data_IF_187540312107
#
_entry.id   IF_187540312107
#
_cell.length_a   1.000
_cell.length_b   1.000
_cell.length_c   1.000
_cell.angle_alpha   90.00
_cell.angle_beta   90.00
_cell.angle_gamma   90.00
#
_symmetry.space_group_name_H-M   'P 1'
#
loop_
_entity.id
_entity.type
_entity.pdbx_description
1 polymer ?
#
# COMPACT_ATOMS: atom_id res chain seq x y z
N UNK A 1 5.76 11.33 12.73
CA UNK A 1 7.10 11.74 13.68
C UNK A 1 7.52 12.15 12.80
N UNK A 2 8.45 11.40 12.36
CA UNK A 2 9.33 11.62 11.14
C UNK A 2 8.99 12.57 10.21
N UNK A 3 8.45 12.08 9.12
CA UNK A 3 7.68 13.50 8.23
C UNK A 3 7.82 14.71 8.63
N UNK A 4 7.11 15.27 10.15
CA UNK A 4 7.06 16.47 10.78
C UNK A 4 8.21 17.09 10.79
N UNK A 5 9.44 16.32 11.57
CA UNK A 5 10.96 16.58 11.74
C UNK A 5 11.82 16.90 10.23
N UNK A 6 11.43 16.18 9.01
CA UNK A 6 11.81 16.25 7.51
C UNK A 6 11.69 17.65 7.40
N UNK A 7 10.24 18.31 7.56
CA UNK A 7 10.15 19.55 7.07
C UNK A 7 10.43 20.62 8.03
N UNK A 8 10.44 20.70 9.35
CA UNK A 8 10.98 21.15 10.27
C UNK A 8 12.69 21.78 10.03
N UNK A 9 13.19 20.38 9.46
CA UNK A 9 14.61 20.60 9.15
C UNK A 9 14.85 21.40 7.52
N UNK A 10 13.96 21.34 7.09
CA UNK A 10 13.85 21.44 5.62
C UNK A 10 14.69 20.37 4.82
N UNK A 11 14.56 19.06 5.00
CA UNK A 11 14.71 18.64 4.37
C UNK A 11 14.39 18.25 2.32
N UNK A 12 14.70 18.03 1.24
CA UNK A 12 14.33 17.84 0.16
C UNK A 12 13.26 16.79 0.20
N UNK A 13 13.60 15.87 0.81
CA UNK A 13 12.51 14.76 0.62
C UNK A 13 12.58 14.16 1.81
N UNK A 14 11.80 13.11 2.26
CA UNK A 14 11.63 12.09 3.19
C UNK A 14 11.59 10.25 2.38
N UNK A 15 12.67 9.54 2.89
CA UNK A 15 12.10 7.97 2.76
C UNK A 15 11.63 7.16 4.05
N UNK A 16 10.47 6.48 3.58
CA UNK A 16 10.11 5.83 4.18
C UNK A 16 10.54 4.38 4.31
N UNK A 17 11.03 3.73 5.48
CA UNK A 17 11.54 2.52 5.12
C UNK A 17 11.25 1.76 6.05
N UNK A 18 11.06 0.05 5.90
CA UNK A 18 10.80 -0.77 7.24
C UNK A 18 11.89 -1.26 7.25
N UNK A 19 12.19 -1.39 8.99
CA UNK A 19 13.11 -1.97 9.45
C UNK A 19 13.73 -3.66 8.79
N UNK A 20 12.79 -3.95 8.40
CA UNK A 20 12.84 -5.22 8.19
C UNK A 20 13.45 -5.95 6.43
N UNK A 21 14.03 -4.47 6.26
CA UNK A 21 14.23 -4.83 4.65
C UNK A 21 15.95 -4.83 4.44
N UNK A 22 16.60 -5.23 3.83
CA UNK A 22 17.93 -5.14 3.06
C UNK A 22 17.87 -4.06 1.95
N UNK A 23 18.64 -3.23 1.77
CA UNK A 23 18.80 -2.37 0.20
C UNK A 23 19.54 -2.75 -0.45
N UNK A 24 19.66 -2.44 -1.59
CA UNK A 24 21.29 -2.77 -2.85
C UNK A 24 21.97 -1.56 -2.85
N UNK A 25 23.06 -1.16 -2.77
CA UNK A 25 23.85 -0.41 -3.06
C UNK A 25 23.83 0.71 -3.20
N UNK A 26 23.18 0.50 -4.39
CA UNK A 26 22.85 2.02 -5.13
C UNK A 26 21.49 2.25 -4.93
N UNK A 27 20.31 1.86 -4.03
CA UNK A 27 19.12 1.73 -3.84
C UNK A 27 18.76 3.80 -3.62
N UNK A 28 19.05 4.16 -2.79
CA UNK A 28 19.34 6.02 -2.15
C UNK A 28 19.22 6.41 -3.30
N UNK A 29 20.69 6.38 -4.19
CA UNK A 29 20.67 7.42 -5.15
C UNK A 29 20.21 6.91 -6.27
N UNK A 30 19.86 6.10 -6.41
CA UNK A 30 18.05 5.59 -8.12
C UNK A 30 16.77 6.44 -7.52
N UNK A 31 16.81 5.99 -6.24
CA UNK A 31 15.71 6.89 -6.31
C UNK A 31 15.63 8.19 -6.09
N UNK A 32 16.50 9.12 -5.24
CA UNK A 32 16.75 10.63 -5.51
C UNK A 32 16.92 10.92 -6.92
N UNK A 33 17.91 10.67 -7.57
CA UNK A 33 18.18 10.69 -9.12
C UNK A 33 16.83 10.63 -9.94
N UNK A 34 15.70 9.77 -9.43
CA UNK A 34 14.33 9.89 -10.53
C UNK A 34 13.50 10.54 -9.41
N UNK A 35 13.48 11.18 -8.64
CA UNK A 35 12.68 11.89 -8.26
C UNK A 35 12.93 13.67 -8.61
N UNK A 36 14.22 13.40 -8.39
CA UNK A 36 14.95 15.14 -8.80
C UNK A 36 14.74 15.30 -10.72
N UNK A 37 14.71 14.14 -11.27
CA UNK A 37 14.45 14.26 -12.70
C UNK A 37 13.63 15.12 -13.32
N UNK A 38 12.37 15.25 -12.55
CA UNK A 38 11.32 16.45 -13.01
C UNK A 38 10.45 16.77 -12.12
N UNK A 39 10.26 17.65 -11.70
CA UNK A 39 9.48 18.71 -10.21
C UNK A 39 8.15 17.86 -10.58
N UNK A 40 7.31 16.71 -11.28
CA UNK A 40 6.01 16.89 -11.51
C UNK A 40 6.29 15.28 -10.29
N UNK A 41 7.42 14.79 -10.39
CA UNK A 41 8.23 13.66 -10.02
C UNK A 41 8.07 13.79 -8.19
N UNK A 42 6.28 13.05 -7.50
CA UNK A 42 6.38 13.51 -6.39
C UNK A 42 6.81 12.54 -5.46
N UNK A 43 6.32 11.40 -5.56
CA UNK A 43 6.68 9.92 -5.16
C UNK A 43 7.17 8.79 -5.79
N UNK A 44 8.83 7.83 -5.49
CA UNK A 44 9.01 7.33 -6.09
C UNK A 44 9.41 5.94 -5.54
N UNK A 45 9.28 4.84 -5.86
CA UNK A 45 8.99 3.08 -5.24
C UNK A 45 10.37 2.50 -5.54
N UNK A 46 11.25 1.37 -5.29
CA UNK A 46 11.83 0.30 -5.59
C UNK A 46 11.30 -0.73 -5.87
N UNK A 47 11.47 -1.62 -6.57
CA UNK A 47 11.03 -3.03 -6.74
C UNK A 47 11.57 -3.76 -5.85
N UNK A 48 10.34 -4.30 -4.55
CA UNK A 48 10.63 -5.12 -3.38
C UNK A 48 10.56 -6.63 -3.50
N UNK A 49 11.58 -7.25 -3.61
CA UNK A 49 11.15 -8.86 -3.83
C UNK A 49 11.75 -9.07 -2.16
N UNK A 50 10.82 -10.66 -2.37
CA UNK A 50 11.14 -11.43 -1.00
C UNK A 50 12.20 -11.95 -0.77
N UNK A 51 12.87 -11.53 0.99
CA UNK A 51 14.36 -11.72 1.21
C UNK A 51 14.62 -13.44 1.27
N UNK A 52 13.61 -14.35 1.57
CA UNK A 52 13.74 -15.51 1.52
C UNK A 52 13.82 -16.22 -0.19
N UNK A 53 13.21 -15.60 -1.17
CA UNK A 53 13.23 -15.92 -2.19
C UNK A 53 13.74 -14.58 -3.40
N UNK A 54 15.29 -14.06 -3.29
CA UNK A 54 15.77 -13.00 -3.71
C UNK A 54 15.24 -12.58 -5.64
N UNK A 55 14.75 -13.65 -6.20
CA UNK A 55 14.79 -13.63 -7.68
C UNK A 55 13.08 -13.53 -7.43
N UNK A 56 12.18 -12.89 -6.37
CA UNK A 56 11.17 -13.19 -6.92
C UNK A 56 10.41 -11.94 -6.34
N UNK A 57 9.51 -11.46 -7.01
CA UNK A 57 9.05 -9.70 -6.77
C UNK A 57 7.84 -10.35 -5.49
N UNK A 58 7.97 -8.74 -4.57
CA UNK A 58 6.80 -8.76 -3.80
C UNK A 58 6.26 -7.76 -3.99
N UNK A 59 6.30 -6.53 -5.10
CA UNK A 59 6.22 -5.42 -5.38
C UNK A 59 7.11 -4.80 -6.49
N UNK A 60 6.58 -4.37 -7.86
CA UNK A 60 6.99 -3.29 -8.67
C UNK A 60 6.27 -2.16 -8.91
N UNK A 61 5.55 -1.42 -7.71
CA UNK A 61 4.82 -0.74 -7.32
C UNK A 61 3.02 -1.53 -7.56
N UNK A 62 1.88 -0.50 -7.68
CA UNK A 62 0.74 -1.22 -7.53
C UNK A 62 0.09 0.03 -8.33
N UNK A 63 -1.34 -1.17 -8.39
CA UNK A 63 -2.67 -0.32 -9.47
C UNK A 63 -3.71 -0.55 -8.86
N UNK A 64 -4.77 0.51 -9.46
CA UNK A 64 -6.13 0.52 -8.62
C UNK A 64 -7.04 0.34 -9.62
N UNK A 65 -7.57 -0.42 -9.45
CA UNK A 65 -8.92 -0.60 -10.32
C UNK A 65 -10.00 -0.58 -9.75
N UNK A 66 -10.22 1.37 -10.48
CA UNK A 66 -11.63 2.31 -9.87
C UNK A 66 -12.56 1.71 -10.51
N UNK A 67 -12.66 0.54 -11.04
CA UNK A 67 -13.92 -0.26 -11.82
C UNK A 67 -14.78 -1.17 -10.56
N UNK A 68 -14.05 -2.06 -9.64
CA UNK A 68 -14.17 -3.11 -8.93
C UNK A 68 -13.56 -2.32 -7.82
N UNK A 69 -13.12 -1.19 -7.23
CA UNK A 69 -12.46 -0.94 -6.01
C UNK A 69 -11.10 -1.52 -5.52
N UNK A 70 -10.26 -2.69 -6.47
CA UNK A 70 -9.76 -3.11 -5.83
C UNK A 70 -8.14 -2.73 -6.30
N UNK A 71 -7.34 -2.74 -4.87
CA UNK A 71 -5.84 -2.36 -5.06
C UNK A 71 -4.86 -3.74 -5.73
N UNK A 72 -3.88 -4.12 -6.33
CA UNK A 72 -3.12 -4.88 -6.80
C UNK A 72 -1.64 -4.35 -6.75
N UNK A 73 -0.24 -5.27 -5.93
CA UNK A 73 1.10 -5.12 -6.42
C UNK A 73 0.96 -5.56 -8.01
N UNK A 74 1.82 -4.90 -8.63
CA UNK A 74 2.65 -5.25 -9.85
C UNK A 74 3.42 -6.59 -9.47
N UNK A 75 3.42 -7.48 -10.54
CA UNK A 75 4.88 -8.68 -10.25
C UNK A 75 4.52 -9.65 -8.80
N UNK A 76 3.73 -9.36 -8.04
CA UNK A 76 3.48 -10.20 -6.99
C UNK A 76 4.00 -11.50 -7.23
N UNK A 77 4.65 -12.10 -6.56
CA UNK A 77 4.99 -13.37 -7.16
C UNK A 77 5.48 -13.72 -8.10
N UNK A 78 5.59 -13.01 -8.59
CA UNK A 78 6.37 -13.09 -10.07
C UNK A 78 8.04 -13.48 -9.69
N UNK A 79 8.94 -14.29 -11.04
CA UNK A 79 10.08 -14.11 -11.01
C UNK A 79 10.64 -12.45 -11.52
N UNK A 80 11.48 -12.00 -11.61
CA UNK A 80 12.59 -11.03 -12.01
C UNK A 80 13.21 -11.18 -12.83
N UNK A 81 12.38 -11.80 -14.18
CA UNK A 81 12.96 -11.82 -15.58
C UNK A 81 13.83 -10.37 -16.56
N UNK A 82 13.23 -9.18 -15.87
CA UNK A 82 13.43 -7.93 -16.04
C UNK A 82 12.49 -7.58 -17.02
N UNK A 83 11.51 -7.89 -16.86
CA UNK A 83 10.00 -7.28 -17.30
C UNK A 83 9.76 -6.20 -17.25
N UNK A 84 10.20 -5.53 -16.35
CA UNK A 84 10.01 -3.96 -16.11
C UNK A 84 11.17 -3.11 -16.37
N UNK A 85 12.42 -3.30 -17.22
CA UNK A 85 12.99 -2.87 -17.79
C UNK A 85 14.17 -2.19 -16.25
N UNK A 86 14.39 -1.03 -16.34
CA UNK A 86 15.30 -0.47 -15.69
C UNK A 86 14.90 1.44 -15.56
N UNK A 87 14.36 1.79 -17.00
CA UNK A 87 13.89 3.00 -16.47
C UNK A 87 12.75 3.27 -15.82
N UNK A 88 12.50 4.38 -14.52
CA UNK A 88 11.15 5.16 -13.77
C UNK A 88 10.31 4.82 -14.90
N UNK A 89 8.99 4.33 -14.17
CA UNK A 89 7.56 4.02 -14.60
C UNK A 89 6.49 4.40 -13.67
N UNK A 90 5.34 4.73 -14.74
CA UNK A 90 4.29 5.12 -13.68
C UNK A 90 3.47 4.01 -13.38
N UNK A 91 3.10 4.49 -11.86
CA UNK A 91 2.48 3.37 -10.93
C UNK A 91 0.78 4.14 -10.46
N UNK A 92 0.00 3.58 -10.12
CA UNK A 92 -0.74 4.17 -9.16
C UNK A 92 -0.65 4.38 -7.91
N UNK A 93 0.54 3.32 -6.89
CA UNK A 93 0.66 3.53 -5.85
C UNK A 93 2.04 2.88 -5.79
N UNK A 94 3.03 2.97 -4.76
CA UNK A 94 4.18 2.42 -3.83
C UNK A 94 3.92 2.11 -2.69
N UNK A 95 4.44 0.92 -2.16
CA UNK A 95 4.38 0.21 -0.84
C UNK A 95 4.87 1.29 0.07
N UNK A 96 3.90 1.44 1.40
CA UNK A 96 5.12 1.93 2.78
C UNK A 96 6.18 1.14 3.60
N UNK A 97 6.47 -0.03 2.44
CA UNK A 97 7.45 -0.45 2.65
C UNK A 97 9.18 0.10 2.57
N UNK A 98 8.84 0.90 1.26
CA UNK A 98 10.08 1.87 0.48
C UNK A 98 9.40 2.59 0.24
N UNK A 99 9.05 3.97 0.26
CA UNK A 99 8.38 5.36 -0.43
C UNK A 99 9.33 6.27 -0.40
N UNK A 100 9.62 7.14 -1.10
CA UNK A 100 10.59 8.62 -1.22
C UNK A 100 9.70 9.10 -1.65
N UNK A 101 9.35 10.33 -1.04
CA UNK A 101 8.38 11.85 -1.27
C UNK A 101 9.05 12.74 -0.97
N UNK A 102 8.94 13.65 -1.84
CA UNK A 102 9.42 15.29 -1.45
C UNK A 102 8.49 15.65 -0.80
N UNK A 103 9.49 16.64 0.38
CA UNK A 103 8.24 17.79 0.79
C UNK A 103 7.67 18.52 0.72
N UNK A 104 7.73 19.05 -0.36
CA UNK A 104 6.80 19.70 -1.03
C UNK A 104 5.83 19.27 -1.43
N UNK A 105 5.86 18.16 -1.93
CA UNK A 105 4.65 17.72 -1.66
C UNK A 105 3.97 17.39 -0.92
N UNK A 106 4.59 16.88 0.69
CA UNK A 106 3.71 16.78 1.72
C UNK A 106 3.50 18.24 2.31
N UNK A 107 3.98 18.81 1.89
CA UNK A 107 3.50 20.01 2.38
C UNK A 107 2.03 20.73 1.85
N UNK A 108 1.86 20.35 0.43
CA UNK A 108 0.73 20.52 -0.50
C UNK A 108 -0.34 19.54 0.11
N UNK A 109 -0.33 18.45 0.22
CA UNK A 109 -1.79 16.73 0.08
C UNK A 109 -1.35 16.67 1.70
N UNK A 110 -0.30 17.16 2.60
CA UNK A 110 -0.60 16.57 4.16
C UNK A 110 0.31 15.06 4.24
N UNK A 111 0.12 15.06 5.71
CA UNK A 111 0.23 13.39 6.09
C UNK A 111 0.08 12.64 5.63
N UNK A 112 0.52 11.66 5.55
CA UNK A 112 -0.44 10.20 5.76
C UNK A 112 -1.58 10.48 7.07
N UNK A 113 -3.02 9.50 6.25
CA UNK A 113 -4.01 9.69 6.76
C UNK A 113 -3.81 8.64 8.35
N UNK A 114 -3.78 8.96 9.48
CA UNK A 114 -3.64 8.65 10.46
C UNK A 114 -4.94 7.31 11.48
N UNK A 115 -6.20 7.90 9.93
CA UNK A 115 -7.16 7.06 10.38
C UNK A 115 -7.04 5.54 9.64
N UNK A 116 -6.21 5.38 9.08
CA UNK A 116 -5.65 4.36 7.91
C UNK A 116 -5.06 3.00 9.66
N UNK A 117 -3.91 3.60 10.35
CA UNK A 117 -2.85 3.02 11.06
C UNK A 117 -2.06 1.96 10.10
N UNK A 118 -2.45 1.29 9.67
CA UNK A 118 -1.64 0.06 8.85
C UNK A 118 -2.87 -0.12 7.61
N UNK A 119 -2.17 -0.44 6.67
CA UNK A 119 -2.56 -0.89 5.12
C UNK A 119 -3.90 0.35 4.41
N UNK A 120 -3.33 0.50 3.15
CA UNK A 120 -4.25 1.45 2.19
C UNK A 120 -3.92 3.13 2.72
N UNK A 121 -2.90 3.67 3.73
CA UNK A 121 -2.51 4.58 4.07
C UNK A 121 -1.93 5.10 2.84
N UNK A 122 -0.52 4.26 2.68
CA UNK A 122 0.40 5.03 1.69
C UNK A 122 -0.14 5.05 0.29
N UNK A 123 -1.31 3.98 0.28
CA UNK A 123 -2.05 3.97 -1.33
C UNK A 123 -2.93 5.26 -1.63
N UNK A 124 -3.50 5.49 -0.12
CA UNK A 124 -4.52 6.90 -0.61
C UNK A 124 -3.77 8.23 -0.01
N UNK A 125 -2.30 8.62 -0.30
CA UNK A 125 -1.49 9.30 0.18
C UNK A 125 -1.10 9.54 -1.21
N UNK A 126 -0.81 8.45 -2.31
CA UNK A 126 -0.65 8.15 -3.55
C UNK A 126 -1.42 8.90 -4.86
N UNK A 127 -2.50 8.35 -4.26
CA UNK A 127 -4.00 9.00 -4.97
C UNK A 127 -4.22 10.38 -4.72
N UNK A 128 -3.74 11.14 -3.06
CA UNK A 128 -3.73 12.35 -3.02
C UNK A 128 -2.83 13.14 -4.05
N UNK A 129 -1.40 12.57 -4.10
CA UNK A 129 -0.09 13.16 -4.34
C UNK A 129 -0.80 13.22 -6.64
N UNK A 130 -1.07 12.09 -6.95
CA UNK A 130 -1.73 11.99 -8.40
C UNK A 130 -2.59 13.02 -8.50
N UNK A 131 -3.55 13.39 -7.53
CA UNK A 131 -4.44 14.55 -7.96
C UNK A 131 -4.22 16.08 -7.63
N UNK A 132 -3.38 16.19 -6.58
CA UNK A 132 -2.13 17.43 -6.83
C UNK A 132 -1.74 17.74 -8.13
N UNK A 133 -1.36 16.67 -8.91
CA UNK A 133 -0.96 16.79 -10.37
C UNK A 133 0.51 16.28 -10.48
N UNK A 134 1.02 15.05 -9.27
CA UNK A 134 2.28 14.40 -9.03
C UNK A 134 2.28 13.26 -9.84
N UNK A 135 3.54 12.55 -10.23
CA UNK A 135 3.78 11.38 -10.95
C UNK A 135 3.97 10.77 -9.67
N UNK A 136 3.17 9.17 -9.69
CA UNK A 136 3.92 7.93 -8.44
C UNK A 136 5.29 7.08 -9.97
N UNK A 137 6.44 7.11 -9.54
CA UNK A 137 7.28 6.03 -10.10
C UNK A 137 7.25 4.54 -9.79
N UNK A 138 7.49 3.84 -10.03
CA UNK A 138 8.37 2.69 -9.97
C UNK A 138 9.51 2.60 -10.43
N UNK A 139 11.13 2.55 -9.68
CA UNK A 139 12.20 2.94 -9.99
C UNK A 139 12.79 1.29 -10.03
N UNK A 140 13.10 0.16 -11.05
CA UNK A 140 13.18 -1.05 -11.25
C UNK A 140 14.74 -1.11 -11.40
N UNK A 141 15.26 0.07 -11.11
CA UNK A 141 16.78 -0.65 -10.73
C UNK A 141 17.30 -0.13 -9.48
N UNK A 142 16.27 0.37 -8.75
CA UNK A 142 16.74 0.05 -7.14
C UNK A 142 15.81 -0.99 -6.67
N UNK A 143 16.71 -1.54 -6.03
CA UNK A 143 16.27 -2.93 -5.10
C UNK A 143 15.81 -3.20 -3.92
N UNK A 144 14.96 -3.74 -3.15
CA UNK A 144 15.11 -4.20 -2.09
C UNK A 144 14.72 -5.47 -1.43
N UNK A 145 14.97 -5.87 -0.29
CA UNK A 145 14.49 -7.28 -0.14
C UNK A 145 13.99 -7.61 1.18
N UNK A 146 12.89 -7.96 1.20
CA UNK A 146 11.44 -7.60 2.68
C UNK A 146 11.69 -8.82 2.86
N UNK A 147 11.95 -9.15 4.34
CA UNK A 147 12.10 -10.00 5.39
C UNK A 147 10.52 -10.96 5.90
N UNK A 148 9.85 -10.55 4.48
CA UNK A 148 8.37 -11.20 4.95
C UNK A 148 8.08 -12.23 4.53
N UNK A 149 7.80 -13.16 4.80
CA UNK A 149 7.49 -14.49 4.62
C UNK A 149 5.71 -14.25 3.97
N UNK A 150 5.61 -15.20 2.28
CA UNK A 150 3.97 -14.81 1.23
C UNK A 150 3.30 -15.79 2.59
N UNK A 151 3.36 -16.64 3.26
CA UNK A 151 2.45 -17.24 4.26
C UNK A 151 2.32 -16.47 5.53
N UNK A 152 3.21 -16.04 5.80
CA UNK A 152 2.68 -14.85 7.13
C UNK A 152 1.45 -13.88 7.15
N UNK A 153 1.37 -13.62 5.57
CA UNK A 153 0.66 -12.41 5.11
C UNK A 153 -1.00 -12.37 5.32
N UNK A 154 -0.81 -13.84 4.95
CA UNK A 154 -2.41 -14.53 4.77
C UNK A 154 -3.30 -14.56 5.94
N UNK A 155 -2.80 -15.35 7.08
CA UNK A 155 -3.01 -15.88 8.13
C UNK A 155 -3.53 -15.11 9.17
N UNK A 156 -3.32 -13.95 9.44
CA UNK A 156 -3.69 -13.01 10.33
C UNK A 156 -4.82 -12.72 10.45
N UNK A 157 -6.11 -12.86 11.43
CA UNK A 157 -7.18 -12.00 11.57
C UNK A 157 -7.12 -10.28 11.52
N UNK A 158 -6.04 -9.90 12.03
CA UNK A 158 -5.27 -8.21 11.97
C UNK A 158 -5.47 -8.21 10.89
N UNK A 159 -4.51 -8.72 9.86
CA UNK A 159 -4.55 -8.24 8.41
C UNK A 159 -5.76 -7.88 7.62
N UNK A 160 -6.80 -8.98 8.20
CA UNK A 160 -8.04 -9.11 7.59
C UNK A 160 -8.65 -8.37 7.88
N UNK A 161 -8.55 -7.81 9.19
CA UNK A 161 -9.66 -6.77 9.76
C UNK A 161 -8.78 -5.12 9.01
N UNK A 162 -7.78 -4.74 8.83
CA UNK A 162 -7.53 -3.49 8.60
C UNK A 162 -7.64 -3.63 6.84
N UNK A 163 -7.28 -4.47 6.14
CA UNK A 163 -7.69 -4.72 4.80
C UNK A 163 -9.09 -4.58 4.28
N UNK A 164 -9.55 -5.07 5.39
CA UNK A 164 -11.53 -4.90 5.47
C UNK A 164 -11.98 -3.09 5.21
N UNK A 165 -11.30 -3.06 6.34
CA UNK A 165 -11.84 -1.84 7.09
C UNK A 165 -12.01 -0.66 6.18
N UNK A 166 -10.17 -0.94 5.99
CA UNK A 166 -9.86 0.60 5.31
C UNK A 166 -9.77 0.50 4.03
N UNK A 167 -10.01 -0.95 3.28
CA UNK A 167 -10.65 -0.71 1.87
C UNK A 167 -11.52 0.13 1.83
N UNK A 168 -12.79 -0.03 2.58
CA UNK A 168 -14.19 0.75 2.77
C UNK A 168 -13.87 2.41 3.32
N UNK A 169 -12.59 2.59 3.76
CA UNK A 169 -12.05 4.24 4.37
C UNK A 169 -11.47 4.81 3.29
N UNK A 170 -10.86 3.47 2.73
CA UNK A 170 -9.61 4.28 1.12
C UNK A 170 -10.95 4.85 -0.17
N UNK A 171 -12.22 3.92 -0.07
CA UNK A 171 -13.10 3.84 -1.53
C UNK A 171 -13.89 5.66 -1.08
N UNK A 172 -14.05 5.41 0.22
CA UNK A 172 -14.89 7.06 0.94
C UNK A 172 -13.84 8.35 0.93
N UNK A 173 -12.26 8.17 0.97
CA UNK A 173 -11.34 8.87 1.43
C UNK A 173 -10.96 9.84 -0.41
N UNK A 174 -10.58 8.42 -1.27
CA UNK A 174 -10.68 8.42 -2.67
C UNK A 174 -12.17 8.94 -3.33
N UNK A 175 -13.07 9.15 -2.65
CA UNK A 175 -14.27 9.38 -3.34
C UNK A 175 -15.03 9.06 -4.64
N UNK A 176 -14.41 7.58 -4.29
CA UNK A 176 -14.79 6.42 -5.01
C UNK A 176 -16.67 6.51 -5.83
N UNK A 177 -16.55 6.47 -6.93
CA UNK A 177 -17.86 6.50 -6.99
C UNK A 177 -18.76 5.09 -6.91
N UNK A 178 -20.05 5.20 -6.79
CA UNK A 178 -21.01 4.07 -6.64
C UNK A 178 -20.74 2.64 -6.98
N UNK A 179 -20.50 2.12 -7.95
CA UNK A 179 -19.81 0.96 -8.90
C UNK A 179 -18.90 0.46 -8.20
N UNK A 180 -17.56 0.75 -7.72
CA UNK A 180 -16.46 0.13 -6.63
C UNK A 180 -17.14 -0.05 -5.08
N UNK A 181 -17.68 0.51 -4.76
CA UNK A 181 -18.02 0.57 -3.30
C UNK A 181 -19.38 -0.84 -3.27
N UNK A 182 -20.38 -0.43 -3.77
CA UNK A 182 -21.10 -1.49 -4.47
C UNK A 182 -20.59 -3.12 -4.11
N UNK A 183 -19.59 -2.97 -5.79
CA UNK A 183 -18.33 -4.41 -5.89
C UNK A 183 -17.73 -4.39 -4.41
N UNK A 184 -17.36 -3.88 -3.36
CA UNK A 184 -16.60 -4.02 -2.44
C UNK A 184 -17.41 -4.70 -1.48
N UNK A 185 -18.89 -3.97 -1.20
CA UNK A 185 -19.89 -4.25 -0.42
C UNK A 185 -20.64 -6.02 -0.75
N UNK A 186 -20.42 -5.94 -2.21
CA UNK A 186 -20.96 -7.65 -2.73
C UNK A 186 -19.95 -8.44 -2.35
N UNK A 187 -18.50 -8.41 -2.49
CA UNK A 187 -17.46 -9.27 -2.84
C UNK A 187 -17.08 -9.34 -0.99
N UNK A 188 -17.40 -8.41 0.16
CA UNK A 188 -17.55 -8.50 1.67
C UNK A 188 -18.72 -9.73 1.59
N UNK A 189 -19.94 -9.59 1.09
CA UNK A 189 -21.22 -10.31 1.47
C UNK A 189 -21.34 -11.37 1.02
N UNK A 190 -20.08 -11.77 -0.42
CA UNK A 190 -20.62 -13.13 -0.48
C UNK A 190 -19.11 -14.12 -0.31
N UNK A 191 -18.25 -13.07 0.29
CA UNK A 191 -16.79 -13.77 1.29
C UNK A 191 -17.21 -14.46 2.60
N UNK A 192 -17.98 -13.39 3.30
CA UNK A 192 -18.48 -13.46 4.58
C UNK A 192 -19.70 -15.13 4.46
N UNK A 193 -20.55 -14.80 3.58
CA UNK A 193 -21.50 -15.81 3.39
C UNK A 193 -20.90 -17.29 3.32
N UNK A 194 -19.86 -17.25 2.44
CA UNK A 194 -18.84 -18.50 2.07
C UNK A 194 -18.44 -19.16 3.18
N UNK A 195 -17.57 -17.49 3.79
CA UNK A 195 -17.11 -18.75 5.52
C UNK A 195 -18.42 -19.16 6.45
N UNK A 196 -19.02 -18.80 6.77
CA UNK A 196 -20.56 -19.14 6.78
C UNK A 196 -20.64 -20.42 6.54
N UNK A 197 -20.99 -20.45 5.75
CA UNK A 197 -22.07 -22.08 4.99
C UNK A 197 -21.38 -23.72 4.67
N UNK A 198 -19.76 -23.23 4.06
CA UNK A 198 -19.04 -23.92 3.29
C UNK A 198 -18.08 -24.67 4.50
N UNK A 199 -18.15 -26.00 4.67
CA UNK A 199 -17.67 -26.53 5.90
C UNK A 199 -15.52 -26.73 5.55
N UNK A 200 -15.02 -25.99 4.48
CA UNK A 200 -14.11 -26.11 4.21
C UNK A 200 -13.32 -25.05 4.47
N UNK A 201 -13.85 -23.43 5.07
CA UNK A 201 -13.50 -22.65 5.66
C UNK A 201 -13.97 -22.59 7.09
N UNK A 202 -14.53 -23.15 7.83
CA UNK A 202 -14.13 -23.59 9.32
C UNK A 202 -12.86 -22.96 9.96
N UNK A 203 -11.84 -23.13 9.36
CA UNK A 203 -11.02 -22.13 9.86
C UNK A 203 -10.43 -20.92 9.93
N UNK A 204 -11.27 -20.28 9.05
CA UNK A 204 -11.10 -19.06 8.70
C UNK A 204 -12.41 -18.43 9.73
N UNK A 205 -12.64 -18.99 10.72
CA UNK A 205 -13.83 -18.52 11.55
C UNK A 205 -12.98 -17.04 12.21
N UNK A 206 -11.81 -17.15 12.44
CA UNK A 206 -11.10 -15.50 13.16
C UNK A 206 -11.13 -14.53 12.39
N UNK A 207 -10.57 -14.96 10.89
CA UNK A 207 -10.71 -13.76 10.19
C UNK A 207 -11.96 -13.53 9.40
N UNK A 208 -12.83 -14.13 9.89
CA UNK A 208 -14.58 -13.62 9.24
C UNK A 208 -15.35 -12.88 10.31
N UNK A 209 -14.66 -13.07 11.63
CA UNK A 209 -14.75 -12.31 12.89
C UNK A 209 -14.70 -10.80 12.71
N UNK A 210 -13.34 -11.24 12.21
CA UNK A 210 -12.33 -9.34 12.41
C UNK A 210 -12.70 -8.69 10.85
N UNK A 211 -13.41 -9.28 9.96
CA UNK A 211 -14.13 -8.97 8.96
C UNK A 211 -15.22 -8.01 9.28
N UNK A 212 -16.25 -8.69 10.17
CA UNK A 212 -17.34 -8.63 10.79
C UNK A 212 -17.08 -7.05 11.47
N UNK A 213 -16.19 -6.91 12.27
CA UNK A 213 -15.69 -6.13 13.25
C UNK A 213 -15.24 -4.91 12.38
N UNK A 214 -14.31 -5.47 11.52
CA UNK A 214 -13.76 -4.35 10.75
C UNK A 214 -15.27 -3.28 9.98
N UNK A 215 -16.24 -4.03 9.70
CA UNK A 215 -17.29 -3.67 8.86
C UNK A 215 -18.33 -2.76 9.91
N UNK A 216 -18.22 -3.12 11.32
CA UNK A 216 -19.42 -2.07 12.26
C UNK A 216 -18.18 -0.95 12.44
N UNK A 217 -16.69 -1.11 12.50
CA UNK A 217 -16.14 -0.14 13.26
C UNK A 217 -16.09 0.63 12.07
N UNK A 218 -16.03 0.55 10.69
CA UNK A 218 -16.15 1.12 9.35
C UNK A 218 -17.27 2.20 9.77
N UNK A 219 -18.41 1.75 10.22
CA UNK A 219 -20.03 2.18 10.16
C UNK A 219 -19.81 3.12 11.19
N UNK A 220 -19.12 2.74 12.04
CA UNK A 220 -19.23 4.03 13.62
C UNK A 220 -18.21 4.97 13.64
N UNK A 221 -17.19 4.95 12.85
CA UNK A 221 -16.32 5.93 12.55
C UNK A 221 -15.27 5.40 13.45
N UNK A 222 -15.30 4.65 13.60
CA UNK A 222 -13.76 3.84 14.85
C UNK A 222 -12.51 3.45 13.59
N UNK A 223 -12.14 4.55 13.74
CA UNK A 223 -10.18 4.83 13.07
C UNK A 223 -9.25 4.23 13.66
N UNK A 224 -8.11 4.35 13.22
CA UNK A 224 -6.81 4.56 14.08
C UNK A 224 -6.59 2.70 14.78
N UNK A 225 -6.00 2.57 15.41
CA UNK A 225 -5.32 1.48 15.77
C UNK A 225 -6.58 0.51 16.69
N UNK A 226 -6.69 -0.56 16.64
CA UNK A 226 -7.88 -1.01 17.61
C UNK A 226 -7.55 -2.46 17.44
N UNK A 227 -7.71 -3.32 18.80
CA UNK A 227 -7.58 -3.94 18.83
C UNK A 227 -8.45 -5.42 17.98
N UNK A 228 -8.45 -6.50 17.69
CA UNK A 228 -9.11 -6.76 16.80
C UNK A 228 -9.16 -8.44 17.69
N UNK A 229 -10.54 -8.72 17.76
CA UNK A 229 -11.26 -9.82 18.43
C UNK A 229 -11.29 -11.05 17.44
#
# INVERSE_FOLDING_TARGET
IGLRYAQEKLFDAALLLNNDTEVSPEFLRLLVDAAAADPKIGIVGPSIFYFDAPATLWSAGGKIDWRNGVTSMVGLNEKDTGQFGTAPRPVDFVTGCALLIKLNVVAQIGLLDDRFFAYYEETEWCVRAARAGYQILHVPAAKIWHKISPQAREASPQVHYYMTRNRLLFLNAARAGLRPRLRTALDYARTLFSWSVKPKWRHKAPQRRAMWQAIGDYRRGHFGRVDVI
#
